data_IF_656399265754
#
_entry.id   IF_656399265754
#
_cell.length_a   1.000
_cell.length_b   1.000
_cell.length_c   1.000
_cell.angle_alpha   90.00
_cell.angle_beta   90.00
_cell.angle_gamma   90.00
#
_symmetry.space_group_name_H-M   'P 1'
#
loop_
_entity.id
_entity.type
_entity.pdbx_description
1 polymer ?
#
# COMPACT_ATOMS: atom_id res chain seq x y z
N UNK A 1 -11.99 -38.72 -16.51
CA UNK A 1 -11.55 -37.75 -17.52
C UNK A 1 -12.62 -36.81 -16.99
N UNK A 2 -12.22 -35.96 -16.07
CA UNK A 2 -12.81 -34.33 -15.92
C UNK A 2 -12.35 -33.52 -16.92
N UNK A 3 -13.70 -33.27 -17.93
CA UNK A 3 -13.36 -31.99 -18.47
C UNK A 3 -13.08 -30.45 -18.09
N UNK A 4 -11.82 -29.85 -17.79
CA UNK A 4 -11.33 -29.00 -17.66
C UNK A 4 -12.33 -27.53 -17.96
N UNK A 5 -13.20 -27.16 -17.60
CA UNK A 5 -13.99 -26.07 -17.86
C UNK A 5 -13.18 -24.80 -18.66
N UNK A 6 -13.18 -24.62 -20.02
CA UNK A 6 -13.01 -23.19 -20.71
C UNK A 6 -12.48 -22.16 -19.67
N UNK A 7 -11.59 -21.44 -19.36
CA UNK A 7 -10.82 -20.42 -18.74
C UNK A 7 -11.58 -19.04 -19.34
N UNK A 8 -12.84 -18.43 -20.05
CA UNK A 8 -13.35 -17.55 -20.51
C UNK A 8 -14.50 -16.88 -19.76
N UNK A 9 -15.27 -17.16 -18.61
CA UNK A 9 -15.72 -16.63 -17.83
C UNK A 9 -15.23 -16.85 -16.45
N UNK A 10 -13.54 -16.63 -16.33
CA UNK A 10 -13.61 -15.91 -14.94
C UNK A 10 -12.18 -14.77 -14.90
N UNK A 11 -11.66 -14.33 -14.11
CA UNK A 11 -11.45 -13.10 -14.49
C UNK A 11 -9.59 -13.67 -14.92
N UNK A 12 -9.72 -12.45 -15.79
CA UNK A 12 -8.13 -13.00 -16.73
C UNK A 12 -7.44 -13.10 -15.64
N UNK A 13 -6.62 -14.62 -16.51
CA UNK A 13 -5.42 -14.82 -15.79
C UNK A 13 -4.22 -13.88 -15.50
N UNK A 14 -3.96 -13.92 -14.28
CA UNK A 14 -2.53 -12.68 -14.06
C UNK A 14 -0.94 -13.49 -14.44
N UNK A 15 -0.50 -12.09 -14.96
CA UNK A 15 0.91 -12.75 -15.08
C UNK A 15 1.92 -12.67 -13.86
N UNK A 16 2.34 -13.50 -13.15
CA UNK A 16 2.94 -13.61 -12.10
C UNK A 16 4.03 -11.92 -12.22
N UNK A 17 4.25 -11.89 -10.55
CA UNK A 17 4.86 -10.07 -10.49
C UNK A 17 4.71 -9.12 -11.50
N UNK A 18 3.28 -8.73 -12.46
CA UNK A 18 2.84 -7.85 -12.95
C UNK A 18 1.67 -7.63 -12.42
N UNK A 19 0.84 -8.76 -12.52
CA UNK A 19 -0.51 -8.46 -12.31
C UNK A 19 -0.86 -9.44 -10.42
N UNK A 20 -0.78 -8.15 -9.43
CA UNK A 20 -1.12 -7.92 -8.30
C UNK A 20 -2.18 -7.35 -7.49
N UNK A 21 -2.77 -7.19 -6.53
CA UNK A 21 -3.95 -6.67 -6.10
C UNK A 21 -3.70 -5.02 -5.65
N UNK A 22 -4.54 -4.39 -6.55
CA UNK A 22 -4.11 -2.89 -6.42
C UNK A 22 -4.76 -2.48 -5.41
N UNK A 23 -4.01 -1.60 -4.62
CA UNK A 23 -4.12 -1.09 -3.14
C UNK A 23 -5.36 -0.04 -3.32
N UNK A 24 -5.81 0.38 -4.73
CA UNK A 24 -6.91 1.52 -4.46
C UNK A 24 -8.24 0.58 -4.76
N UNK A 25 -8.18 -0.34 -4.99
CA UNK A 25 -9.69 -1.74 -4.87
C UNK A 25 -10.40 -1.19 -3.88
N UNK A 26 -9.72 -1.81 -2.41
CA UNK A 26 -10.27 -1.38 -1.47
C UNK A 26 -10.41 -0.10 -0.44
N UNK A 27 -8.95 0.44 -0.42
CA UNK A 27 -8.42 2.12 -0.26
C UNK A 27 -9.49 3.15 -1.19
N UNK A 28 -9.99 2.95 -1.36
CA UNK A 28 -10.90 3.88 -3.09
C UNK A 28 -10.27 5.26 -2.14
N UNK A 29 -10.40 6.22 -3.25
CA UNK A 29 -9.91 7.43 -2.91
C UNK A 29 -8.95 8.02 -1.53
N UNK A 30 -8.17 6.70 -1.58
CA UNK A 30 -7.42 6.87 -0.16
C UNK A 30 -8.26 6.53 1.24
N UNK A 31 -9.19 6.75 1.01
CA UNK A 31 -9.71 6.13 2.71
C UNK A 31 -9.73 4.75 3.16
N UNK A 32 -9.99 5.15 4.23
CA UNK A 32 -10.16 3.18 5.07
C UNK A 32 -10.87 2.72 3.93
N UNK A 33 -10.59 0.99 4.26
CA UNK A 33 -10.96 -0.16 3.03
C UNK A 33 -12.51 -0.23 3.28
N UNK A 34 -13.42 -0.76 2.17
CA UNK A 34 -14.50 -0.24 2.14
C UNK A 34 -15.10 -1.94 2.07
N UNK A 35 -14.15 -2.61 1.41
CA UNK A 35 -14.41 -4.29 1.30
C UNK A 35 -13.06 -4.92 1.47
N UNK A 36 -13.03 -6.14 1.35
CA UNK A 36 -11.79 -7.11 1.23
C UNK A 36 -11.69 -7.84 0.33
N UNK A 37 -12.47 -7.40 -0.65
CA UNK A 37 -12.53 -8.32 -2.16
C UNK A 37 -11.60 -7.73 -3.41
N UNK A 38 -10.39 -7.84 -3.57
CA UNK A 38 -9.65 -7.82 -4.62
C UNK A 38 -9.02 -8.76 -5.89
N UNK A 39 -9.87 -10.04 -5.72
CA UNK A 39 -9.93 -10.71 -6.43
C UNK A 39 -10.43 -10.13 -8.07
N UNK A 40 -9.31 -10.57 -9.31
CA UNK A 40 -9.34 -9.71 -10.55
C UNK A 40 -9.49 -8.98 -10.74
N UNK A 41 -9.25 -7.80 -9.70
CA UNK A 41 -8.95 -5.78 -9.83
C UNK A 41 -7.24 -6.35 -9.17
N UNK A 42 -6.37 -6.49 -11.02
CA UNK A 42 -5.10 -6.42 -10.85
C UNK A 42 -4.48 -5.29 -11.72
N UNK A 43 -2.99 -5.30 -10.60
CA UNK A 43 -2.53 -3.87 -11.61
C UNK A 43 -2.30 -4.05 -12.92
N UNK A 44 -2.05 -3.13 -13.76
CA UNK A 44 -1.84 -2.69 -15.50
C UNK A 44 -0.83 -3.93 -15.70
N UNK A 45 0.67 -2.88 -15.26
CA UNK A 45 1.74 -3.28 -15.17
C UNK A 45 2.28 -3.02 -13.99
N UNK A 46 4.01 -3.00 -14.42
CA UNK A 46 4.87 -3.08 -13.25
C UNK A 46 5.06 -1.61 -12.43
N UNK A 47 4.56 -0.95 -13.49
CA UNK A 47 4.05 0.37 -12.93
C UNK A 47 2.95 0.94 -11.90
N UNK A 48 2.18 0.42 -11.22
CA UNK A 48 1.38 0.18 -10.96
C UNK A 48 1.27 -0.71 -10.00
N UNK A 49 2.68 -1.29 -9.50
CA UNK A 49 3.09 -1.90 -8.63
C UNK A 49 3.43 -1.23 -7.24
N UNK A 50 2.78 -2.18 -5.95
CA UNK A 50 3.45 -1.21 -4.75
C UNK A 50 4.36 -0.65 -4.23
N UNK A 51 5.61 -1.38 -4.97
CA UNK A 51 6.64 -0.53 -4.45
C UNK A 51 7.02 0.49 -5.78
N UNK A 52 6.22 0.01 -6.94
CA UNK A 52 6.64 0.98 -8.15
C UNK A 52 5.59 2.25 -8.43
N UNK A 53 4.37 2.29 -7.82
CA UNK A 53 3.23 2.89 -7.88
C UNK A 53 3.73 4.22 -7.26
N UNK A 54 3.83 5.68 -7.91
CA UNK A 54 4.29 6.60 -7.64
C UNK A 54 2.77 7.70 -7.29
N UNK A 55 2.86 8.54 -6.16
CA UNK A 55 1.96 9.29 -5.54
C UNK A 55 1.47 10.69 -6.84
N UNK A 56 0.62 10.94 -6.40
CA UNK A 56 0.20 12.54 -7.53
C UNK A 56 1.56 13.19 -7.84
N UNK A 57 2.27 13.52 -7.01
CA UNK A 57 3.61 14.13 -7.18
C UNK A 57 4.49 13.85 -7.77
N UNK A 58 4.24 12.31 -8.01
CA UNK A 58 5.03 11.36 -8.98
C UNK A 58 6.70 11.27 -8.13
N UNK A 59 6.81 11.88 -6.58
CA UNK A 59 7.50 11.72 -5.53
C UNK A 59 8.07 10.24 -5.15
N UNK A 60 6.88 9.91 -4.51
CA UNK A 60 7.11 8.99 -3.83
C UNK A 60 6.22 7.78 -3.77
N UNK A 61 6.34 6.47 -3.66
CA UNK A 61 5.58 5.04 -3.93
C UNK A 61 4.55 4.75 -2.93
N UNK A 62 4.18 3.84 -2.78
CA UNK A 62 3.20 2.86 -1.74
C UNK A 62 4.42 2.67 -0.57
N UNK A 63 5.47 1.75 -0.76
CA UNK A 63 6.61 0.86 -0.40
C UNK A 63 7.21 2.13 0.40
N UNK A 64 7.41 3.30 -0.34
CA UNK A 64 8.02 4.67 1.18
C UNK A 64 7.64 4.58 1.97
N UNK A 65 6.69 4.41 1.89
CA UNK A 65 5.61 5.41 3.30
C UNK A 65 5.46 3.55 4.15
N UNK A 66 4.76 2.77 3.52
CA UNK A 66 4.00 1.65 3.81
C UNK A 66 4.75 0.07 4.27
N UNK A 67 6.51 0.38 3.67
CA UNK A 67 7.61 -0.25 4.17
C UNK A 67 7.14 -1.83 3.08
N UNK A 68 7.26 -3.05 4.03
CA UNK A 68 7.41 -4.42 2.86
C UNK A 68 5.97 -4.40 2.36
N UNK A 69 5.83 -4.96 1.19
CA UNK A 69 4.58 -5.74 0.05
C UNK A 69 3.92 -7.08 1.52
N UNK A 70 4.43 -7.44 1.83
CA UNK A 70 4.18 -8.84 2.88
C UNK A 70 4.64 -8.65 4.16
N UNK A 71 4.64 -7.27 4.70
CA UNK A 71 4.37 -6.65 5.79
C UNK A 71 3.62 -5.76 6.65
N UNK A 72 2.82 -5.47 5.21
CA UNK A 72 1.90 -4.02 5.35
C UNK A 72 1.28 -4.06 6.74
N UNK A 73 1.19 -3.14 7.46
CA UNK A 73 0.70 -3.27 8.60
C UNK A 73 -1.29 -2.18 8.76
N UNK A 74 -1.68 -2.41 9.53
CA UNK A 74 -1.35 -3.25 11.04
C UNK A 74 -1.41 -4.83 10.57
N UNK A 75 -0.18 -5.64 10.70
CA UNK A 75 -0.32 -7.38 10.67
C UNK A 75 -0.48 -8.07 12.30
N UNK A 76 -0.80 -9.34 11.98
CA UNK A 76 -0.33 -10.25 13.17
C UNK A 76 1.39 -11.10 13.04
N UNK A 77 1.84 -10.67 13.49
CA UNK A 77 3.01 -11.34 14.09
C UNK A 77 3.81 -12.07 14.99
N UNK A 78 3.78 -13.37 14.90
CA UNK A 78 4.14 -14.36 16.13
C UNK A 78 5.74 -14.19 16.91
N UNK A 79 6.43 -13.56 15.87
CA UNK A 79 7.88 -13.18 16.06
C UNK A 79 7.95 -11.94 16.70
N UNK A 80 7.06 -11.11 17.18
CA UNK A 80 7.21 -9.95 17.39
C UNK A 80 5.76 -8.99 17.28
N UNK A 81 5.21 -8.33 18.10
CA UNK A 81 3.95 -6.69 17.88
C UNK A 81 4.89 -5.71 16.87
N UNK A 82 5.90 -5.30 16.90
CA UNK A 82 6.89 -4.42 16.14
C UNK A 82 7.50 -4.79 14.98
N UNK A 83 7.42 -6.13 14.75
CA UNK A 83 8.36 -6.54 13.24
C UNK A 83 8.25 -5.98 12.22
N UNK A 84 6.92 -5.76 12.04
CA UNK A 84 6.26 -5.20 10.96
C UNK A 84 6.52 -3.55 10.43
N UNK A 85 6.61 -3.09 11.64
CA UNK A 85 6.33 -1.70 11.97
C UNK A 85 7.57 -1.01 12.18
N UNK A 86 8.75 -1.51 11.87
CA UNK A 86 10.39 -1.54 11.96
C UNK A 86 11.28 0.26 11.12
N UNK A 87 10.71 0.02 10.29
CA UNK A 87 10.84 1.02 9.60
C UNK A 87 10.00 2.53 10.07
N UNK A 88 8.87 2.54 10.21
CA UNK A 88 8.35 3.96 11.13
C UNK A 88 8.75 4.44 12.54
N UNK A 89 9.30 2.85 13.09
CA UNK A 89 9.53 3.18 14.20
C UNK A 89 11.18 3.77 14.45
N UNK A 90 11.87 3.69 13.19
CA UNK A 90 13.08 4.07 13.12
C UNK A 90 12.45 5.18 11.89
N UNK A 91 12.24 5.91 12.25
CA UNK A 91 12.16 7.27 11.26
C UNK A 91 11.60 8.54 12.35
N UNK A 92 10.48 7.47 12.71
CA UNK A 92 9.50 8.78 13.47
C UNK A 92 8.86 8.39 15.24
N UNK A 93 9.35 7.25 15.56
CA UNK A 93 9.24 6.92 16.63
C UNK A 93 7.79 6.04 17.08
N UNK A 94 6.68 5.92 15.88
CA UNK A 94 5.71 5.86 16.31
C UNK A 94 5.36 4.43 14.96
N UNK A 95 4.28 3.82 15.23
CA UNK A 95 3.54 2.73 14.30
C UNK A 95 2.86 3.05 13.20
N UNK A 96 2.65 4.14 12.91
CA UNK A 96 2.25 4.55 11.75
C UNK A 96 2.77 4.72 10.67
N UNK A 97 2.28 4.53 9.60
CA UNK A 97 3.21 4.62 7.90
C UNK A 97 4.04 5.99 8.23
N UNK A 98 4.97 6.41 7.27
CA UNK A 98 5.66 7.45 7.20
C UNK A 98 5.29 8.36 7.00
N UNK A 99 5.40 9.69 7.80
CA UNK A 99 4.97 10.77 7.39
C UNK A 99 2.90 10.98 8.22
N UNK A 100 2.61 9.62 8.26
CA UNK A 100 1.07 9.25 9.47
C UNK A 100 1.27 10.17 10.93
N UNK A 101 0.33 10.86 11.48
CA UNK A 101 0.08 11.49 12.31
C UNK A 101 0.50 12.71 12.33
N UNK A 102 0.96 13.15 11.64
CA UNK A 102 1.59 14.74 11.16
C UNK A 102 3.14 14.62 11.05
N UNK A 103 3.93 13.38 11.30
CA UNK A 103 5.25 13.08 11.55
C UNK A 103 6.19 13.57 10.16
N UNK A 104 5.67 14.63 9.09
CA UNK A 104 6.25 14.89 8.14
C UNK A 104 7.66 15.39 8.27
N UNK A 105 8.42 16.21 9.79
CA UNK A 105 9.56 16.08 9.84
C UNK A 105 10.83 14.51 9.47
N UNK A 106 10.11 13.57 9.61
CA UNK A 106 10.85 12.48 9.01
C UNK A 106 11.43 12.42 7.57
N UNK A 107 11.08 13.70 7.04
CA UNK A 107 11.68 13.48 5.64
C UNK A 107 12.08 14.86 5.47
N UNK A 108 10.51 15.70 5.85
CA UNK A 108 10.89 17.50 5.45
C UNK A 108 11.43 18.07 6.18
N UNK A 109 12.63 18.83 6.08
CA UNK A 109 13.48 19.76 7.02
C UNK A 109 12.75 20.59 7.43
N UNK A 110 11.37 21.21 6.60
CA UNK A 110 10.14 22.06 7.21
C UNK A 110 9.42 21.52 8.04
N UNK A 111 8.63 22.55 8.27
CA UNK A 111 6.93 22.03 8.69
C UNK A 111 5.95 22.45 7.78
N UNK A 112 5.26 21.10 7.95
CA UNK A 112 4.22 20.77 6.68
C UNK A 112 2.81 20.95 7.41
N UNK A 113 1.92 21.19 6.61
CA UNK A 113 0.84 21.54 7.02
C UNK A 113 -0.62 21.31 6.17
N UNK A 114 0.04 20.49 5.15
CA UNK A 114 -0.70 19.87 4.31
C UNK A 114 -0.36 18.54 3.31
N UNK A 115 -1.49 17.58 3.51
CA UNK A 115 -0.73 16.13 2.84
C UNK A 115 -1.14 16.37 1.41
N UNK A 116 0.02 16.41 0.91
CA UNK A 116 0.12 16.25 -0.81
C UNK A 116 0.60 15.28 -0.99
N UNK A 117 1.10 14.58 -0.58
CA UNK A 117 1.52 12.75 -0.94
C UNK A 117 0.01 11.99 -1.27
N UNK A 118 -1.13 11.87 -0.20
CA UNK A 118 -2.62 12.01 -0.64
C UNK A 118 -3.41 11.89 0.96
N UNK A 119 -4.45 12.36 1.07
CA UNK A 119 -5.47 12.23 2.40
C UNK A 119 -4.94 10.95 3.31
N UNK A 120 -5.14 11.51 4.73
CA UNK A 120 -4.41 10.23 5.80
C UNK A 120 -3.57 10.16 6.37
N UNK A 121 -2.76 11.57 6.24
CA UNK A 121 -1.36 11.82 6.58
C UNK A 121 -1.66 12.49 8.45
N UNK A 122 -2.76 12.91 8.43
CA UNK A 122 -2.90 13.65 10.00
C UNK A 122 -3.20 15.16 9.94
N UNK A 123 -3.35 15.51 9.10
CA UNK A 123 -3.52 17.10 8.85
C UNK A 123 -4.84 17.39 8.56
N UNK A 124 -5.80 16.65 8.27
CA UNK A 124 -6.97 16.19 8.19
C UNK A 124 -7.60 16.12 9.58
#
# INVERSE_FOLDING_TARGET
>A
MALIKSRNSGPSPRSPWVNEPKCLTCHVGYQSPQNDQAFGAWTAGEADLFKSKRDDLDALTCASCHGAAHAVYPADNPYGKNRDVLQPLQYQKNTKALGGARSCKACHTVDMDVAAHHPGMGVE
#
